data_IF_280954633667
#
_entry.id   IF_280954633667
#
_cell.length_a   1.000
_cell.length_b   1.000
_cell.length_c   1.000
_cell.angle_alpha   90.00
_cell.angle_beta   90.00
_cell.angle_gamma   90.00
#
_symmetry.space_group_name_H-M   'P 1'
#
loop_
_entity.id
_entity.type
_entity.pdbx_description
1 polymer ?
#
# COMPACT_ATOMS: atom_id res chain seq x y z
N UNK A 1 10.49 -4.79 2.92
CA UNK A 1 9.22 -3.72 3.01
C UNK A 1 9.27 -3.00 1.41
N UNK A 2 10.38 -1.85 2.06
CA UNK A 2 10.60 -0.99 0.75
C UNK A 2 11.12 -1.09 -0.59
N UNK A 3 11.10 -2.03 -0.95
CA UNK A 3 11.46 -2.44 -2.39
C UNK A 3 9.46 -2.92 -3.03
N UNK A 4 9.02 -4.06 -2.31
CA UNK A 4 7.39 -4.09 -2.42
C UNK A 4 6.93 -2.70 -2.46
N UNK A 5 7.28 -1.75 -1.44
CA UNK A 5 6.39 -0.39 -1.54
C UNK A 5 6.88 0.55 -3.36
N UNK A 6 8.16 0.68 -3.35
CA UNK A 6 8.57 0.98 -4.47
C UNK A 6 8.27 0.24 -5.45
N UNK A 7 7.80 -0.68 -5.90
CA UNK A 7 7.82 -1.36 -7.25
C UNK A 7 6.23 -1.33 -7.31
N UNK A 8 5.33 -1.11 -6.50
CA UNK A 8 4.03 -0.90 -6.51
C UNK A 8 3.73 0.56 -6.44
N UNK A 9 4.19 1.52 -6.16
CA UNK A 9 4.23 2.85 -6.57
C UNK A 9 4.60 3.14 -7.95
N UNK A 10 5.60 2.74 -7.51
CA UNK A 10 6.34 2.99 -9.60
C UNK A 10 5.64 2.36 -10.42
N UNK A 11 4.89 1.17 -10.32
CA UNK A 11 3.88 1.15 -11.24
C UNK A 11 2.52 1.23 -11.30
N UNK A 12 1.96 2.57 -10.07
CA UNK A 12 0.92 2.90 -9.98
C UNK A 12 0.81 4.17 -10.38
N UNK A 13 2.73 4.83 -10.61
CA UNK A 13 1.97 5.94 -11.27
C UNK A 13 2.77 6.23 -12.66
N UNK A 14 3.36 5.01 -13.43
CA UNK A 14 2.87 4.68 -14.93
C UNK A 14 1.64 4.39 -15.33
N UNK A 15 0.62 4.19 -14.45
CA UNK A 15 -0.34 3.66 -14.58
C UNK A 15 -1.59 5.03 -14.75
N UNK A 16 -1.04 5.79 -13.85
CA UNK A 16 -2.00 7.47 -13.73
C UNK A 16 -1.06 7.83 -15.16
N UNK A 17 -0.25 8.14 -15.46
CA UNK A 17 0.15 8.89 -16.27
C UNK A 17 -0.43 8.41 -17.95
N UNK A 18 -0.88 6.91 -18.11
CA UNK A 18 -0.93 6.43 -18.75
C UNK A 18 -2.57 6.63 -18.92
N UNK A 19 -2.85 6.76 -18.14
CA UNK A 19 -5.13 6.88 -17.72
C UNK A 19 -4.95 8.46 -18.72
N UNK A 20 -4.25 9.51 -18.43
CA UNK A 20 -4.14 10.60 -18.87
C UNK A 20 -3.08 11.24 -20.43
N UNK A 21 -3.24 9.97 -20.81
CA UNK A 21 -2.54 10.18 -22.29
C UNK A 21 -3.10 11.12 -23.22
N UNK A 22 -4.52 11.36 -23.08
CA UNK A 22 -5.09 11.73 -24.43
C UNK A 22 -5.64 13.52 -23.27
N UNK A 23 -4.46 14.42 -23.50
CA UNK A 23 -4.30 15.87 -22.90
C UNK A 23 -5.82 16.63 -23.07
N UNK A 24 -6.14 16.61 -24.27
CA UNK A 24 -6.87 17.93 -24.58
C UNK A 24 -8.68 17.11 -24.45
N UNK A 25 -8.57 15.95 -23.79
CA UNK A 25 -10.27 15.52 -23.32
C UNK A 25 -9.90 15.71 -21.96
N UNK A 26 -11.49 16.32 -21.60
CA UNK A 26 -11.78 16.94 -20.23
C UNK A 26 -11.78 15.61 -19.91
N UNK A 27 -12.33 14.48 -19.98
CA UNK A 27 -13.18 13.21 -19.14
C UNK A 27 -11.53 11.89 -19.07
N UNK A 28 -10.38 12.44 -19.88
CA UNK A 28 -9.16 11.72 -19.59
C UNK A 28 -8.68 12.64 -18.56
N UNK A 29 -8.41 13.51 -18.31
CA UNK A 29 -7.85 14.41 -17.19
C UNK A 29 -8.63 14.21 -16.01
N UNK A 30 -10.06 14.22 -16.13
CA UNK A 30 -10.86 14.14 -15.34
C UNK A 30 -10.58 12.86 -14.05
N UNK A 31 -10.74 11.76 -15.06
CA UNK A 31 -9.69 10.19 -14.45
C UNK A 31 -8.79 10.43 -14.06
N UNK A 32 -8.37 11.12 -14.21
CA UNK A 32 -6.30 10.84 -14.40
C UNK A 32 -6.39 11.41 -12.55
N UNK A 33 -7.20 12.30 -12.44
CA UNK A 33 -7.10 13.01 -11.55
C UNK A 33 -8.01 12.21 -10.30
N UNK A 34 -8.81 11.64 -10.49
CA UNK A 34 -9.28 10.58 -10.02
C UNK A 34 -8.81 9.52 -9.18
N UNK A 35 -8.26 8.70 -10.52
CA UNK A 35 -7.09 7.49 -10.08
C UNK A 35 -6.13 7.85 -9.22
N UNK A 36 -5.54 9.36 -9.22
CA UNK A 36 -4.27 9.53 -8.64
C UNK A 36 -5.11 9.58 -7.16
N UNK A 37 -6.09 10.50 -7.32
CA UNK A 37 -6.38 10.46 -5.96
C UNK A 37 -6.88 9.51 -4.80
N UNK A 38 -7.60 8.58 -5.92
CA UNK A 38 -7.80 7.16 -5.33
C UNK A 38 -6.76 6.39 -5.03
N UNK A 39 -5.77 6.56 -5.74
CA UNK A 39 -4.22 5.55 -5.46
C UNK A 39 -3.34 6.19 -4.83
N UNK A 40 -3.15 7.32 -4.28
CA UNK A 40 -2.33 8.29 -3.52
C UNK A 40 -3.03 8.19 -1.68
N UNK A 41 -4.61 7.69 -1.75
CA UNK A 41 -5.09 7.50 -0.29
C UNK A 41 -4.79 5.70 -0.16
N UNK A 42 -4.71 4.99 -0.91
CA UNK A 42 -4.37 3.67 -0.50
C UNK A 42 -2.72 3.18 -0.19
N UNK A 43 -2.18 4.23 -1.26
CA UNK A 43 -0.44 4.23 -1.14
C UNK A 43 -0.22 4.88 0.55
N UNK A 44 -0.98 5.51 1.06
CA UNK A 44 -0.88 6.21 2.39
C UNK A 44 -1.48 5.26 3.28
N UNK A 45 -2.53 4.30 2.89
CA UNK A 45 -3.04 3.00 4.01
C UNK A 45 -2.52 2.14 3.70
N UNK A 46 -1.36 1.68 2.67
CA UNK A 46 -0.42 0.59 2.76
C UNK A 46 0.92 0.93 3.44
N UNK A 47 1.32 2.04 3.10
CA UNK A 47 2.51 2.65 3.80
C UNK A 47 2.37 2.70 5.82
N UNK A 48 1.02 3.45 5.86
CA UNK A 48 1.13 3.38 7.06
C UNK A 48 0.80 1.60 7.84
N UNK A 49 0.25 0.43 7.04
CA UNK A 49 0.76 -0.55 7.68
C UNK A 49 1.90 -1.17 7.48
N UNK A 50 2.73 -1.00 6.64
CA UNK A 50 3.81 -1.48 6.49
C UNK A 50 5.00 -0.80 8.17
N UNK A 51 4.19 0.94 8.38
CA UNK A 51 5.19 1.75 9.36
C UNK A 51 4.96 0.27 10.67
N UNK A 52 3.08 0.50 10.74
CA UNK A 52 2.86 -0.61 12.23
C UNK A 52 3.31 -2.22 12.51
N UNK A 53 4.20 -2.56 10.93
CA UNK A 53 5.04 -3.76 10.56
C UNK A 53 5.66 -3.25 11.43
N UNK A 54 6.99 -2.49 10.75
CA UNK A 54 8.28 -1.87 11.32
C UNK A 54 8.30 -1.93 12.40
N UNK A 55 7.38 -0.59 13.54
CA UNK A 55 7.77 -0.38 14.71
C UNK A 55 7.54 -2.07 15.81
N UNK A 56 6.47 -2.89 15.31
CA UNK A 56 6.55 -3.94 16.34
C UNK A 56 7.83 -5.13 16.04
N UNK A 57 7.80 -4.93 14.84
CA UNK A 57 9.16 -5.78 14.70
C UNK A 57 10.71 -5.20 15.40
N UNK A 58 10.98 -4.27 15.54
CA UNK A 58 11.91 -3.57 16.28
C UNK A 58 12.94 -2.78 15.48
N UNK A 59 12.13 -2.77 14.29
CA UNK A 59 13.05 -1.67 13.41
C UNK A 59 13.44 -2.76 11.89
N UNK A 60 12.92 -3.92 11.71
CA UNK A 60 13.57 -4.56 10.44
C UNK A 60 12.45 -4.24 9.46
N UNK A 61 13.52 -4.30 8.44
CA UNK A 61 12.87 -4.21 6.89
C UNK A 61 12.71 -5.39 6.14
N UNK A 62 13.39 -6.26 6.15
CA UNK A 62 13.32 -7.84 5.87
C UNK A 62 12.14 -8.32 5.97
N UNK A 63 11.67 -9.62 5.21
CA UNK A 63 10.57 -10.02 5.50
C UNK A 63 10.76 -11.28 6.69
N UNK A 64 11.68 -11.88 6.77
CA UNK A 64 12.24 -12.79 7.11
C UNK A 64 12.91 -12.52 9.27
N UNK A 65 13.23 -11.20 9.06
CA UNK A 65 13.85 -10.50 9.95
C UNK A 65 12.60 -10.17 10.65
N UNK A 66 11.72 -9.49 10.02
CA UNK A 66 9.92 -9.05 10.71
C UNK A 66 9.47 -10.29 11.24
N UNK A 67 9.02 -11.49 10.60
CA UNK A 67 8.48 -12.72 11.29
C UNK A 67 9.57 -13.37 12.57
N UNK A 68 10.91 -13.09 12.18
CA UNK A 68 11.88 -13.33 13.74
C UNK A 68 11.16 -12.30 14.70
N UNK A 69 11.43 -11.09 14.24
CA UNK A 69 10.85 -9.96 15.76
C UNK A 69 9.15 -9.93 16.05
N UNK A 70 8.57 -10.51 15.24
CA UNK A 70 7.08 -10.87 15.93
C UNK A 70 7.54 -12.03 17.11
N UNK A 71 7.86 -13.17 16.57
CA UNK A 71 8.29 -14.13 17.34
C UNK A 71 8.92 -13.70 18.66
N UNK A 72 10.15 -13.55 18.56
CA UNK A 72 10.84 -13.16 20.11
C UNK A 72 10.24 -12.02 20.88
N UNK A 73 9.20 -11.22 20.52
CA UNK A 73 8.53 -10.12 21.16
C UNK A 73 6.55 -10.25 21.59
N UNK A 74 7.06 -11.87 21.07
CA UNK A 74 5.52 -12.71 21.71
C UNK A 74 4.42 -11.67 20.88
N UNK A 75 4.59 -10.65 19.85
CA UNK A 75 3.83 -9.70 19.33
C UNK A 75 2.98 -9.96 18.05
N UNK A 76 2.92 -11.73 17.84
CA UNK A 76 2.65 -12.15 16.58
C UNK A 76 0.88 -12.22 16.88
N UNK A 77 0.46 -12.20 18.15
CA UNK A 77 -1.28 -12.15 18.18
C UNK A 77 -1.63 -10.83 19.21
N UNK A 78 -0.60 -9.94 18.94
CA UNK A 78 -1.47 -7.99 19.33
C UNK A 78 -2.18 -7.74 18.54
N UNK A 79 -3.36 -6.73 18.61
CA UNK A 79 -4.14 -6.08 17.91
C UNK A 79 -3.40 -5.41 16.71
N UNK A 80 -2.01 -4.39 17.03
CA UNK A 80 -1.62 -4.15 16.59
C UNK A 80 -1.23 -4.87 15.14
N UNK A 81 -0.61 -6.25 15.16
CA UNK A 81 -0.60 -6.48 14.14
C UNK A 81 -1.85 -6.57 13.16
N UNK A 82 -2.80 -7.33 13.91
CA UNK A 82 -3.87 -7.11 13.07
C UNK A 82 -4.69 -5.81 12.22
N UNK A 83 -4.37 -4.85 13.11
CA UNK A 83 -4.50 -3.41 12.55
C UNK A 83 -3.53 -3.33 11.12
N UNK A 84 -2.37 -3.89 11.29
CA UNK A 84 -1.17 -4.02 10.55
C UNK A 84 -1.52 -4.65 9.18
N UNK A 85 -1.98 -6.14 9.29
CA UNK A 85 -2.50 -6.39 8.44
C UNK A 85 -3.73 -6.08 7.62
N UNK A 86 -4.91 -5.75 8.44
CA UNK A 86 -5.87 -5.31 7.85
C UNK A 86 -5.51 -3.70 6.58
N UNK A 87 -4.91 -2.98 7.22
CA UNK A 87 -4.25 -2.29 6.31
C UNK A 87 -3.37 -2.55 4.93
N UNK A 88 -2.38 -3.51 4.84
CA UNK A 88 -1.98 -3.77 4.08
C UNK A 88 -2.95 -3.83 3.05
N UNK A 89 -4.24 -5.41 3.61
CA UNK A 89 -4.85 -5.84 2.95
C UNK A 89 -5.89 -5.10 2.01
N UNK A 90 -6.43 -3.96 2.31
CA UNK A 90 -7.01 -2.50 1.89
C UNK A 90 -5.90 -1.95 0.97
N UNK A 91 -5.09 -1.78 1.47
CA UNK A 91 -4.08 -0.95 0.73
C UNK A 91 -3.80 -1.89 -0.80
N UNK A 92 -3.24 -3.06 -0.69
CA UNK A 92 -3.08 -4.01 -1.50
C UNK A 92 -4.30 -4.14 -2.58
N UNK A 93 -6.02 -4.39 -1.76
CA UNK A 93 -6.70 -4.82 -2.59
C UNK A 93 -7.01 -3.27 -3.23
N UNK A 94 -7.44 -2.27 -2.94
CA UNK A 94 -7.34 -1.24 -3.94
C UNK A 94 -6.50 -1.42 -5.26
N UNK A 95 -5.26 -1.66 -5.11
CA UNK A 95 -4.26 -1.67 -5.94
C UNK A 95 -4.90 -2.95 -7.22
N UNK A 96 -5.45 -3.67 -6.84
CA UNK A 96 -6.37 -4.58 -7.42
C UNK A 96 -7.21 -4.84 -7.72
N UNK A 97 -8.55 -3.81 -7.20
CA UNK A 97 -9.32 -3.58 -7.56
C UNK A 97 -10.65 -4.83 -7.57
N UNK A 98 -10.43 -5.37 -5.95
CA UNK A 98 -11.00 -5.83 -5.33
C UNK A 98 -12.02 -5.26 -4.86
N UNK A 99 -13.47 -6.25 -4.61
CA UNK A 99 -14.27 -5.85 -4.48
C UNK A 99 -14.15 -5.83 -2.38
N UNK A 100 -14.42 -4.72 -2.40
CA UNK A 100 -15.13 -3.78 -2.20
C UNK A 100 -14.54 -2.53 -2.72
N UNK A 101 -13.36 -2.13 -2.78
CA UNK A 101 -12.29 -1.48 -3.46
C UNK A 101 -12.47 -1.34 -4.71
N UNK A 102 -13.70 -1.36 -5.30
CA UNK A 102 -13.12 -1.31 -7.47
C UNK A 102 -13.73 0.57 -7.62
#
# INVERSE_FOLDING_TARGET
>A
LITIFVALECFSLCSYLLSGYTKKDVRSNEATMKYLLMGGTSSSILVYGFSWLYGSSGGEIELQEIVNGLINTQMYNSPGISIALIFITVGIGFKLSLAPFH
#
